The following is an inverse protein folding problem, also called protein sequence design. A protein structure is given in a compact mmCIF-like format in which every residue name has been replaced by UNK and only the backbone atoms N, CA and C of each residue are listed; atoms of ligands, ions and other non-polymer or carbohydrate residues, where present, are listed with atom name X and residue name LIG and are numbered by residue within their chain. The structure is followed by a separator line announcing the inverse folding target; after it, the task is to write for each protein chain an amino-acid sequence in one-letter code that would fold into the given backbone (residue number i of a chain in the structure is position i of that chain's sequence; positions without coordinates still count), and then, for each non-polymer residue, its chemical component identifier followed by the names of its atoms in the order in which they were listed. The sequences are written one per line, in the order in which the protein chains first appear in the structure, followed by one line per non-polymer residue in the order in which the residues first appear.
data_IF_954200206102
#
_entry.id   IF_954200206102
#
_cell.length_a   1.000
_cell.length_b   1.000
_cell.length_c   1.000
_cell.angle_alpha   90.00
_cell.angle_beta   90.00
_cell.angle_gamma   90.00
#
_symmetry.space_group_name_H-M   'P 1'
#
loop_
_entity.id
_entity.type
_entity.pdbx_description
1 polymer ?
#
# COMPACT_ATOMS: atom_id res chain seq x y z
N UNK A 1 -17.86 -5.97 -14.60
CA UNK A 1 -17.49 -7.28 -14.81
C UNK A 1 -15.75 -6.91 -15.90
N UNK A 2 -15.69 -6.98 -16.69
CA UNK A 2 -14.64 -6.66 -17.18
C UNK A 2 -13.76 -5.43 -16.92
N UNK A 3 -14.32 -4.19 -16.66
CA UNK A 3 -13.61 -3.19 -16.22
C UNK A 3 -13.42 -3.21 -14.43
N UNK A 4 -14.56 -3.42 -13.53
CA UNK A 4 -14.16 -4.19 -12.76
C UNK A 4 -13.08 -5.23 -12.16
N UNK A 5 -12.93 -5.65 -13.09
CA UNK A 5 -11.60 -7.13 -12.89
C UNK A 5 -10.57 -6.38 -12.84
N UNK A 6 -10.07 -5.06 -14.05
CA UNK A 6 -9.21 -4.57 -14.46
C UNK A 6 -9.08 -3.41 -13.44
N UNK A 7 -9.96 -2.62 -12.69
CA UNK A 7 -9.98 -1.95 -11.88
C UNK A 7 -9.29 -2.98 -10.33
N UNK A 8 -9.70 -3.90 -10.16
CA UNK A 8 -9.61 -4.33 -8.52
C UNK A 8 -7.78 -5.02 -8.53
N UNK A 9 -8.01 -5.32 -10.08
CA UNK A 9 -5.91 -5.77 -10.34
C UNK A 9 -4.98 -4.48 -10.31
N UNK A 10 -6.09 -3.56 -10.67
CA UNK A 10 -4.65 -2.25 -11.05
C UNK A 10 -4.65 -1.89 -9.06
N UNK A 11 -5.81 -1.92 -8.08
CA UNK A 11 -5.86 -1.89 -6.47
C UNK A 11 -4.67 -2.68 -6.17
N UNK A 12 -4.88 -4.17 -6.92
CA UNK A 12 -4.04 -4.94 -5.99
C UNK A 12 -2.41 -4.65 -6.31
N UNK A 13 -2.21 -4.53 -7.74
CA UNK A 13 -1.03 -3.94 -8.22
C UNK A 13 0.07 -3.03 -7.78
N UNK A 14 -1.14 -1.92 -7.29
CA UNK A 14 -0.72 -0.54 -6.32
C UNK A 14 -0.67 -1.40 -4.93
N UNK A 15 -1.10 -1.86 -4.35
CA UNK A 15 -0.92 -2.65 -2.74
C UNK A 15 0.46 -2.93 -2.59
N UNK A 16 0.83 -3.46 -3.62
CA UNK A 16 2.26 -4.55 -4.10
C UNK A 16 3.30 -3.42 -4.46
N UNK A 17 2.95 -2.25 -4.25
CA UNK A 17 4.04 -1.61 -5.48
C UNK A 17 4.40 -1.91 -6.59
N UNK A 18 3.85 -2.32 -7.15
CA UNK A 18 4.06 -2.93 -8.58
C UNK A 18 3.15 -1.10 -9.45
N UNK A 19 3.60 -0.93 -9.74
CA UNK A 19 2.74 1.02 -9.90
C UNK A 19 2.83 0.90 -11.74
N UNK A 20 4.26 0.28 -12.40
CA UNK A 20 3.72 -0.27 -13.73
C UNK A 20 2.46 -0.68 -13.88
N UNK A 21 2.65 -1.77 -13.33
CA UNK A 21 1.04 -2.99 -13.54
C UNK A 21 -0.02 -2.28 -12.98
N UNK A 22 -0.05 -1.67 -11.83
CA UNK A 22 -1.26 -0.67 -11.64
C UNK A 22 -1.76 0.18 -12.87
N UNK A 23 -0.72 0.83 -12.86
CA UNK A 23 -1.10 1.69 -13.91
C UNK A 23 -1.87 1.04 -15.07
N UNK A 24 -1.05 -0.06 -16.03
CA UNK A 24 -1.83 -0.37 -17.25
C UNK A 24 -3.10 -1.10 -17.06
N UNK A 25 -3.21 -1.98 -15.90
CA UNK A 25 -4.75 -2.28 -15.39
C UNK A 25 -5.75 -1.34 -15.14
N UNK A 26 -5.67 -0.17 -14.28
CA UNK A 26 -6.43 0.77 -14.43
C UNK A 26 -6.95 1.35 -15.27
N UNK A 27 -5.47 1.62 -16.78
CA UNK A 27 -6.16 2.15 -17.63
C UNK A 27 -6.58 1.57 -18.68
N UNK A 28 -6.80 0.18 -18.72
CA UNK A 28 -7.62 -0.93 -19.32
C UNK A 28 -9.07 -1.17 -18.62
N UNK A 29 -9.22 -0.78 -17.51
CA UNK A 29 -10.68 -0.68 -16.95
C UNK A 29 -10.83 0.63 -17.51
N UNK A 30 -10.03 1.91 -17.44
CA UNK A 30 -10.98 3.19 -18.02
C UNK A 30 -11.57 2.97 -19.73
N UNK A 31 -10.86 2.52 -20.21
CA UNK A 31 -10.72 2.02 -22.03
C UNK A 31 -11.85 1.56 -21.98
N UNK A 32 -12.21 0.24 -21.00
CA UNK A 32 -13.47 -0.77 -20.99
C UNK A 32 -14.43 0.32 -21.22
N UNK A 33 -14.41 0.77 -19.73
CA UNK A 33 -15.41 2.19 -19.64
C UNK A 33 -15.78 3.00 -20.87
N UNK A 34 -15.00 3.73 -21.06
CA UNK A 34 -14.81 4.84 -22.38
C UNK A 34 -15.95 4.02 -23.54
N UNK A 35 -15.25 2.78 -23.60
CA UNK A 35 -16.59 2.07 -25.22
C UNK A 35 -17.72 1.67 -24.52
N UNK A 36 -17.90 1.54 -23.12
CA UNK A 36 -19.46 1.12 -23.12
C UNK A 36 -20.39 2.58 -23.74
N UNK A 37 -19.69 3.37 -22.51
CA UNK A 37 -20.09 5.01 -22.40
C UNK A 37 -20.18 5.30 -24.12
N UNK A 38 -19.64 5.24 -25.30
CA UNK A 38 -19.85 5.67 -26.43
C UNK A 38 -20.98 4.58 -27.01
N UNK A 39 -21.03 3.27 -26.28
CA UNK A 39 -22.26 2.67 -27.00
C UNK A 39 -23.74 3.12 -26.28
N UNK A 40 -23.71 3.50 -24.84
CA UNK A 40 -25.03 3.97 -24.47
C UNK A 40 -25.05 5.31 -24.86
N UNK A 41 -23.96 5.96 -25.09
CA UNK A 41 -24.68 7.57 -26.42
C UNK A 41 -25.21 7.48 -27.17
N UNK A 42 -24.54 6.11 -28.02
CA UNK A 42 -25.01 6.15 -29.27
C UNK A 42 -26.41 5.70 -29.39
N UNK A 43 -27.12 4.71 -28.48
CA UNK A 43 -27.76 4.32 -28.12
C UNK A 43 -29.21 5.15 -27.84
N UNK A 44 -28.91 6.28 -26.66
CA UNK A 44 -29.78 7.40 -26.42
C UNK A 44 -29.73 8.41 -27.86
N UNK A 45 -28.96 8.58 -28.48
CA UNK A 45 -28.91 9.24 -29.64
C UNK A 45 -30.10 8.69 -30.56
N UNK A 46 -29.94 7.41 -30.52
CA UNK A 46 -31.08 7.13 -31.43
C UNK A 46 -32.63 6.96 -30.85
N UNK A 47 -32.84 7.11 -29.43
CA UNK A 47 -33.90 6.81 -28.73
C UNK A 47 -34.85 8.02 -28.70
N UNK A 48 -36.23 8.10 -28.38
CA UNK A 48 -37.37 8.51 -29.32
C UNK A 48 -37.68 9.86 -28.19
N UNK A 49 -36.59 10.59 -27.46
CA UNK A 49 -36.31 11.52 -26.37
C UNK A 49 -35.77 11.41 -25.20
N UNK A 50 -35.53 12.18 -24.48
CA UNK A 50 -35.52 11.85 -23.07
C UNK A 50 -36.15 10.91 -22.00
N UNK A 51 -35.12 10.36 -21.60
CA UNK A 51 -35.98 8.97 -20.91
C UNK A 51 -36.93 7.90 -21.21
N UNK A 52 -36.33 7.78 -22.18
CA UNK A 52 -36.68 6.73 -23.06
C UNK A 52 -36.34 5.15 -23.06
N UNK A 53 -35.09 5.64 -22.65
CA UNK A 53 -34.00 4.40 -22.07
C UNK A 53 -33.22 4.89 -20.68
N UNK A 54 -34.29 4.66 -19.66
CA UNK A 54 -33.91 5.34 -18.11
C UNK A 54 -32.68 4.54 -17.65
N UNK A 55 -32.59 2.93 -17.96
CA UNK A 55 -31.84 2.21 -17.35
C UNK A 55 -30.18 2.55 -18.10
N UNK A 56 -30.22 2.96 -19.34
CA UNK A 56 -29.06 3.23 -20.15
C UNK A 56 -28.77 4.71 -19.55
N UNK A 57 -29.16 5.31 -19.35
CA UNK A 57 -29.23 7.01 -18.96
C UNK A 57 -28.65 7.04 -17.38
N UNK A 58 -29.06 6.45 -16.26
CA UNK A 58 -28.60 5.70 -15.31
C UNK A 58 -27.15 5.59 -15.30
N UNK A 59 -27.09 4.23 -16.11
CA UNK A 59 -25.92 3.46 -16.01
C UNK A 59 -24.29 4.54 -16.66
N UNK A 60 -25.28 5.16 -17.44
CA UNK A 60 -24.15 6.77 -18.43
C UNK A 60 -23.50 7.15 -17.22
N UNK A 61 -24.45 8.07 -16.55
CA UNK A 61 -24.26 8.38 -15.28
C UNK A 61 -23.21 8.06 -14.18
N UNK A 62 -23.74 6.57 -13.70
CA UNK A 62 -22.83 6.11 -13.20
C UNK A 62 -21.13 5.72 -13.53
N UNK A 63 -21.27 5.46 -15.02
CA UNK A 63 -20.02 5.57 -15.34
C UNK A 63 -19.15 6.11 -15.33
N UNK A 64 -19.82 7.39 -15.73
CA UNK A 64 -19.49 8.98 -15.52
C UNK A 64 -18.94 9.25 -14.21
N UNK A 65 -19.53 9.10 -13.62
CA UNK A 65 -18.95 9.44 -11.74
C UNK A 65 -17.85 8.44 -11.61
N UNK A 66 -17.48 7.23 -11.83
CA UNK A 66 -16.38 6.24 -11.71
C UNK A 66 -15.04 6.67 -12.33
N UNK A 67 -14.81 7.25 -13.34
CA UNK A 67 -14.10 8.01 -14.52
C UNK A 67 -12.91 8.50 -13.78
N UNK A 68 -13.65 9.74 -13.10
CA UNK A 68 -12.84 10.68 -11.69
C UNK A 68 -12.04 9.54 -10.58
N UNK A 69 -12.72 8.45 -10.08
CA UNK A 69 -11.79 7.77 -9.21
C UNK A 69 -10.92 7.05 -9.63
N UNK A 70 -11.55 6.01 -10.60
CA UNK A 70 -9.99 5.46 -11.49
C UNK A 70 -8.79 6.59 -11.74
N UNK A 71 -9.05 7.34 -12.35
CA UNK A 71 -8.13 8.17 -12.73
C UNK A 71 -7.13 8.98 -11.37
N UNK A 72 -7.66 9.52 -10.33
CA UNK A 72 -7.50 9.38 -9.16
C UNK A 72 -6.32 8.32 -8.46
N UNK A 73 -6.98 7.24 -8.84
CA UNK A 73 -6.35 6.01 -8.64
C UNK A 73 -4.43 6.07 -9.36
N UNK A 74 -4.63 6.12 -10.83
CA UNK A 74 -3.66 6.18 -11.81
C UNK A 74 -2.79 7.09 -11.46
N UNK A 75 -3.15 8.40 -10.86
CA UNK A 75 -2.07 9.52 -10.37
C UNK A 75 -2.07 8.87 -9.01
N UNK A 76 -2.22 8.49 -8.45
CA UNK A 76 -1.46 8.02 -6.95
C UNK A 76 -0.80 6.91 -7.42
N UNK A 77 -0.93 5.94 -8.53
CA UNK A 77 0.35 5.15 -8.82
C UNK A 77 1.16 5.69 -9.06
N UNK A 78 1.36 6.69 -10.45
CA UNK A 78 2.20 7.56 -10.75
C UNK A 78 3.11 8.24 -10.18
N UNK A 79 2.36 8.66 -8.31
CA UNK A 79 3.25 9.30 -8.27
C UNK A 79 4.52 8.28 -7.18
N UNK A 80 3.54 7.32 -7.01
CA UNK A 80 4.30 5.89 -5.90
C UNK A 80 5.45 5.28 -7.20
N UNK A 81 5.11 5.53 -8.27
CA UNK A 81 6.42 4.68 -9.22
C UNK A 81 7.84 5.91 -9.40
N UNK A 82 6.97 7.25 -9.32
CA UNK A 82 7.91 8.44 -9.55
C UNK A 82 9.29 8.22 -7.66
N UNK A 83 8.77 8.05 -6.78
CA UNK A 83 8.81 8.20 -5.63
C UNK A 83 9.95 7.13 -5.80
N UNK A 84 9.72 5.90 -6.02
CA UNK A 84 9.90 4.90 -6.31
C UNK A 84 11.53 4.70 -6.76
N UNK A 85 11.10 5.34 -7.95
CA UNK A 85 12.46 5.56 -9.11
C UNK A 85 13.47 6.56 -8.30
N UNK A 86 13.00 7.41 -7.95
CA UNK A 86 13.93 8.32 -7.41
C UNK A 86 14.60 7.53 -6.07
N UNK A 87 13.46 6.95 -5.49
CA UNK A 87 14.74 6.20 -4.17
C UNK A 87 16.05 5.24 -4.75
N UNK A 88 15.00 4.66 -5.84
CA UNK A 88 16.40 3.25 -6.39
C UNK A 88 17.84 4.27 -7.15
N UNK A 89 17.61 5.23 -7.66
CA UNK A 89 18.62 6.30 -7.75
C UNK A 89 19.35 6.20 -6.92
N UNK A 90 18.80 7.18 -5.61
CA UNK A 90 19.65 7.30 -4.48
C UNK A 90 20.32 6.51 -3.80
N UNK A 91 20.04 5.44 -3.99
CA UNK A 91 20.24 4.03 -3.25
C UNK A 91 21.80 3.31 -4.38
N UNK A 92 21.42 3.89 -5.65
CA UNK A 92 22.61 3.48 -6.59
C UNK A 92 23.28 4.20 -6.75
N UNK A 93 23.24 5.47 -5.88
CA UNK A 93 24.50 6.63 -6.12
C UNK A 93 25.25 6.58 -4.98
N UNK A 94 24.81 5.87 -3.95
CA UNK A 94 25.27 5.20 -2.73
C UNK A 94 26.12 4.44 -3.23
N UNK A 95 25.85 2.88 -3.59
CA UNK A 95 26.42 2.20 -3.64
C UNK A 95 27.83 2.00 -4.69
N UNK A 96 27.55 3.05 -5.84
CA UNK A 96 28.72 3.07 -6.63
C UNK A 96 29.65 4.53 -6.26
N UNK A 97 29.08 5.14 -4.86
CA UNK A 97 30.30 5.81 -3.97
C UNK A 97 30.85 5.20 -3.17
N UNK A 98 30.90 3.50 -3.24
CA UNK A 98 31.09 2.55 -2.02
C UNK A 98 32.48 2.12 -1.95
N UNK A 99 33.02 1.89 -3.15
CA UNK A 99 33.87 1.20 -3.26
C UNK A 99 35.84 1.94 -3.98
N UNK A 100 35.90 2.56 -3.00
CA UNK A 100 37.27 3.31 -2.78
C UNK A 100 37.93 3.72 -1.96
N UNK A 101 37.31 3.36 -0.77
CA UNK A 101 38.26 4.07 0.41
C UNK A 101 39.03 2.59 0.66
N UNK A 102 40.32 2.71 0.10
CA UNK A 102 41.42 1.82 1.11
C UNK A 102 42.04 2.87 2.12
N UNK A 103 40.87 2.83 3.05
CA UNK A 103 41.47 3.48 4.46
C UNK A 103 42.39 2.49 4.83
N UNK A 104 43.42 2.44 5.42
CA UNK A 104 44.51 1.90 5.87
C UNK A 104 43.95 1.08 7.23
N UNK A 105 43.83 -0.23 7.21
CA UNK A 105 43.18 -0.86 8.43
C UNK A 105 43.55 -0.56 9.92
N UNK A 106 43.37 -0.03 10.34
CA UNK A 106 43.90 0.62 11.69
C UNK A 106 44.41 -0.10 12.79
N UNK A 107 45.09 -0.48 13.75
CA UNK A 107 45.32 -1.58 14.54
C UNK A 107 44.40 -2.14 15.47
N UNK A 108 43.44 -2.66 15.65
CA UNK A 108 42.32 -2.82 16.67
C UNK A 108 42.80 -3.76 18.18
N UNK A 109 43.91 -3.55 18.28
CA UNK A 109 44.28 -4.01 19.46
C UNK A 109 44.04 -3.94 20.79
N UNK A 110 43.05 -2.54 20.60
CA UNK A 110 42.23 -1.81 22.12
C UNK A 110 41.12 -3.08 22.15
N UNK A 111 40.56 -3.23 21.16
CA UNK A 111 39.01 -4.38 20.68
C UNK A 111 39.38 -5.60 21.50
N UNK A 112 40.70 -6.00 22.04
CA UNK A 112 41.01 -7.07 23.13
C UNK A 112 40.79 -6.67 24.18
N UNK A 113 40.11 -6.88 24.51
CA UNK A 113 39.47 -6.30 25.96
C UNK A 113 40.48 -7.34 27.18
N UNK A 114 41.30 -6.61 28.17
CA UNK A 114 41.92 -6.91 29.08
C UNK A 114 41.13 -7.60 29.98
N UNK A 115 40.86 -9.35 29.75
CA UNK A 115 40.54 -10.12 30.70
C UNK A 115 40.93 -10.03 32.03
N UNK A 116 40.28 -9.11 32.71
CA UNK A 116 40.47 -9.02 34.31
C UNK A 116 39.88 -10.31 35.08
N UNK A 117 41.04 -10.95 35.99
CA UNK A 117 40.56 -12.16 36.73
C UNK A 117 39.33 -11.90 37.50
N UNK A 118 38.59 -12.98 37.80
CA UNK A 118 37.47 -12.87 39.01
C UNK A 118 38.17 -12.64 40.10
N UNK A 119 37.53 -12.12 40.86
CA UNK A 119 37.61 -11.71 42.32
C UNK A 119 36.41 -11.82 43.10
N UNK A 120 35.97 -12.83 43.99
CA UNK A 120 35.26 -12.95 45.54
C UNK A 120 33.88 -12.60 45.52
N UNK A 121 32.63 -13.19 45.83
CA UNK A 121 31.73 -12.89 46.38
C UNK A 121 31.72 -13.10 47.72
N UNK A 122 30.62 -12.58 48.57
CA UNK A 122 29.36 -12.89 48.71
C UNK A 122 28.49 -11.66 49.30
N UNK A 123 27.03 -12.03 48.23
CA UNK A 123 25.48 -12.27 48.84
C UNK A 123 25.44 -11.16 50.33
N UNK A 124 23.77 -10.73 49.57
CA UNK A 124 22.48 -10.91 50.77
C UNK A 124 21.54 -10.50 50.15
N UNK A 125 20.66 -11.15 49.88
CA UNK A 125 19.43 -11.21 49.44
C UNK A 125 18.82 -10.22 51.21
N UNK A 126 17.38 -9.25 50.36
CA UNK A 126 16.31 -9.22 51.31
C UNK A 126 14.99 -8.97 50.04
N UNK A 127 14.28 -9.69 51.23
CA UNK A 127 12.68 -10.00 50.04
C UNK A 127 11.74 -9.02 50.70
N UNK A 128 10.43 -9.00 49.95
CA UNK A 128 9.62 -8.47 50.47
C UNK A 128 8.61 -7.93 49.59
N UNK A 129 7.14 -8.44 48.65
CA UNK A 129 6.30 -7.63 48.64
C UNK A 129 5.96 -6.68 47.75
N UNK A 130 4.90 -6.53 46.17
CA UNK A 130 3.68 -6.94 46.58
C UNK A 130 3.14 -7.19 45.21
N UNK A 131 2.12 -8.24 44.90
CA UNK A 131 1.25 -8.02 44.03
C UNK A 131 0.43 -7.01 43.80
N UNK A 132 0.18 -6.43 42.31
CA UNK A 132 -1.49 -6.40 41.74
C UNK A 132 -0.93 -6.25 40.44
N UNK A 133 -1.81 -7.61 39.85
CA UNK A 133 -2.46 -7.68 38.29
C UNK A 133 -4.15 -6.90 38.59
N UNK A 134 -4.27 -6.58 37.44
CA UNK A 134 -5.70 -6.15 37.19
C UNK A 134 -5.84 -5.63 35.27
N UNK A 135 -5.99 -7.00 34.93
CA UNK A 135 -7.08 -6.80 33.75
C UNK A 135 -8.39 -7.47 34.36
N UNK A 136 -9.23 -6.80 33.28
CA UNK A 136 -10.27 -6.88 32.92
C UNK A 136 -11.31 -6.03 32.82
N UNK A 137 -11.73 -5.81 31.29
CA UNK A 137 -12.68 -5.55 30.23
C UNK A 137 -13.61 -6.09 29.79
N UNK A 138 -14.29 -7.03 30.17
CA UNK A 138 -15.25 -7.55 29.71
C UNK A 138 -16.73 -7.11 29.42
N UNK A 139 -16.32 -6.72 27.73
CA UNK A 139 -17.42 -6.61 26.90
C UNK A 139 -18.62 -8.07 26.40
N UNK A 140 -19.65 -7.73 26.82
CA UNK A 140 -20.77 -8.52 26.87
C UNK A 140 -21.13 -8.47 25.67
N UNK A 141 -20.97 -10.01 25.63
CA UNK A 141 -21.88 -10.56 24.14
C UNK A 141 -23.00 -11.05 24.26
N UNK A 142 -24.04 -10.19 23.98
CA UNK A 142 -25.14 -10.66 23.70
C UNK A 142 -26.17 -11.50 23.03
N UNK A 143 -26.03 -13.08 23.12
CA UNK A 143 -26.50 -13.44 22.10
C UNK A 143 -28.17 -13.37 21.79
N UNK A 144 -28.56 -12.99 21.00
CA UNK A 144 -30.22 -13.49 20.19
C UNK A 144 -30.68 -14.38 19.98
N UNK A 145 -31.19 -15.72 20.89
CA UNK A 145 -31.78 -16.83 20.58
C UNK A 145 -33.56 -16.61 20.73
N UNK A 146 -34.22 -17.23 19.47
CA UNK A 146 -35.37 -17.26 19.18
C UNK A 146 -36.28 -16.04 19.40
#
# INVERSE_FOLDING_TARGET
LLAETHYQLGVTYSLNLQYSEAIEALNSSVSVIRSRLEKLQRLLDKAEGPGSLPEEEKELEELKALLPEIQEKVEDANEGLKTTSSAAEAVKKVLAKGSTTTAPVSNISHLVRKKRKPEGSPVKEADVKRVKLGDANGHTNKEVAT
#
